data_IF_521731212697
#
_entry.id   IF_521731212697
#
_cell.length_a   1.000
_cell.length_b   1.000
_cell.length_c   1.000
_cell.angle_alpha   90.00
_cell.angle_beta   90.00
_cell.angle_gamma   90.00
#
_symmetry.space_group_name_H-M   'P 1'
#
loop_
_entity.id
_entity.type
_entity.pdbx_description
1 polymer ?
#
# COMPACT_ATOMS: atom_id res chain seq x y z
N UNK A 1 -6.08 17.25 -12.53
CA UNK A 1 -7.80 17.91 -11.55
C UNK A 1 -8.71 18.91 -12.56
N UNK A 2 -8.01 19.67 -13.36
CA UNK A 2 -9.11 20.66 -13.97
C UNK A 2 -9.24 19.60 -15.22
N UNK A 3 -9.00 18.83 -15.79
CA UNK A 3 -10.28 17.99 -16.61
C UNK A 3 -11.27 16.72 -16.34
N UNK A 4 -10.76 16.70 -14.90
CA UNK A 4 -11.42 15.67 -14.34
C UNK A 4 -12.88 16.70 -13.78
N UNK A 5 -12.42 17.87 -13.26
CA UNK A 5 -13.64 18.17 -12.97
C UNK A 5 -14.66 18.45 -14.10
N UNK A 6 -14.08 19.01 -15.34
CA UNK A 6 -14.72 18.87 -16.59
C UNK A 6 -15.32 17.67 -17.23
N UNK A 7 -14.94 16.70 -17.26
CA UNK A 7 -15.26 15.53 -16.81
C UNK A 7 -16.70 14.95 -15.83
N UNK A 8 -16.24 15.37 -14.77
CA UNK A 8 -17.38 15.22 -14.20
C UNK A 8 -18.89 16.39 -13.49
N UNK A 9 -18.52 17.25 -14.45
CA UNK A 9 -19.46 18.07 -14.14
C UNK A 9 -20.76 18.13 -15.03
N UNK A 10 -20.78 17.74 -16.04
CA UNK A 10 -22.49 17.04 -16.50
C UNK A 10 -22.84 16.34 -15.47
N UNK A 11 -22.43 15.61 -14.27
CA UNK A 11 -23.11 14.97 -13.11
C UNK A 11 -23.35 15.25 -12.01
N UNK A 12 -22.78 16.76 -11.60
CA UNK A 12 -22.55 17.03 -10.17
C UNK A 12 -21.71 18.61 -10.28
N UNK A 13 -22.66 19.32 -11.25
CA UNK A 13 -22.54 20.63 -11.86
C UNK A 13 -22.10 21.96 -10.62
N UNK A 14 -22.86 21.87 -9.04
CA UNK A 14 -22.79 22.42 -8.23
C UNK A 14 -21.22 22.64 -7.73
N UNK A 15 -21.06 21.20 -7.64
CA UNK A 15 -19.59 20.85 -6.50
C UNK A 15 -18.66 21.37 -7.06
N UNK A 16 -18.61 20.91 -8.73
CA UNK A 16 -17.34 20.96 -9.32
C UNK A 16 -17.34 22.12 -9.85
N UNK A 17 -17.95 23.41 -10.38
CA UNK A 17 -17.89 24.84 -10.28
C UNK A 17 -17.65 25.06 -8.81
N UNK A 18 -17.64 24.96 -7.91
CA UNK A 18 -17.44 25.35 -6.57
C UNK A 18 -15.61 25.22 -6.83
N UNK A 19 -15.57 24.37 -6.64
CA UNK A 19 -13.93 23.73 -6.51
C UNK A 19 -13.17 24.12 -7.60
N UNK A 20 -13.95 24.31 -8.99
CA UNK A 20 -13.23 24.90 -9.97
C UNK A 20 -12.69 26.70 -9.65
N UNK A 21 -13.99 27.59 -8.55
CA UNK A 21 -13.63 28.71 -8.45
C UNK A 21 -12.80 28.52 -7.12
N UNK A 22 -12.61 27.64 -6.24
CA UNK A 22 -11.73 27.89 -5.00
C UNK A 22 -10.34 27.19 -5.50
N UNK A 23 -10.49 26.58 -6.50
CA UNK A 23 -8.77 26.24 -6.87
C UNK A 23 -8.46 27.22 -7.57
N UNK A 24 -9.01 28.40 -8.02
CA UNK A 24 -8.26 29.35 -8.84
C UNK A 24 -8.26 29.28 -10.60
N UNK A 25 -8.89 28.20 -10.53
CA UNK A 25 -8.83 27.41 -12.36
C UNK A 25 -9.86 28.84 -13.42
N UNK A 26 -10.63 29.47 -12.46
CA UNK A 26 -11.58 30.78 -13.35
C UNK A 26 -10.62 31.76 -13.86
N UNK A 27 -9.67 31.81 -12.79
CA UNK A 27 -9.12 32.88 -12.81
C UNK A 27 -7.21 32.44 -13.72
N UNK A 28 -7.04 31.27 -13.86
CA UNK A 28 -6.03 30.34 -14.37
C UNK A 28 -6.51 30.33 -16.23
N UNK A 29 -7.79 29.34 -16.39
CA UNK A 29 -8.30 29.49 -17.95
C UNK A 29 -8.93 31.05 -18.23
N UNK A 30 -9.40 31.67 -17.69
CA UNK A 30 -9.90 32.78 -17.76
C UNK A 30 -11.62 32.61 -17.94
N UNK A 31 -12.38 31.31 -17.35
CA UNK A 31 -13.64 30.52 -18.32
C UNK A 31 -14.55 30.29 -16.37
N UNK A 32 -15.67 30.10 -16.71
CA UNK A 32 -16.02 29.34 -15.70
C UNK A 32 -15.95 27.75 -16.18
N UNK A 33 -16.39 26.69 -15.24
CA UNK A 33 -16.29 25.24 -15.75
C UNK A 33 -17.72 24.69 -16.91
N UNK A 34 -18.31 25.06 -16.71
CA UNK A 34 -19.84 25.21 -17.89
C UNK A 34 -18.97 25.42 -19.49
N UNK A 35 -18.43 26.72 -19.48
CA UNK A 35 -18.32 27.39 -20.50
C UNK A 35 -16.87 26.80 -20.71
N UNK A 36 -16.25 26.40 -20.45
CA UNK A 36 -14.57 25.64 -20.60
C UNK A 36 -14.77 24.48 -21.64
N UNK A 37 -14.00 24.27 -22.58
CA UNK A 37 -13.71 23.35 -23.32
C UNK A 37 -13.70 22.35 -23.13
N UNK A 38 -13.55 21.02 -23.51
CA UNK A 38 -13.93 19.80 -23.34
C UNK A 38 -12.86 19.31 -23.65
N UNK A 39 -12.13 18.27 -22.70
CA UNK A 39 -11.01 18.04 -22.58
C UNK A 39 -10.67 16.71 -24.01
N UNK A 40 -9.53 17.22 -25.11
CA UNK A 40 -9.15 16.23 -25.44
C UNK A 40 -8.02 15.61 -25.13
N UNK A 41 -8.42 14.46 -26.05
CA UNK A 41 -7.50 13.55 -25.71
C UNK A 41 -6.41 12.78 -26.00
N UNK A 42 -5.44 13.17 -25.35
CA UNK A 42 -3.39 13.55 -25.16
C UNK A 42 -3.45 12.03 -25.42
N UNK A 43 -2.81 11.90 -27.12
CA UNK A 43 -2.29 10.68 -27.28
C UNK A 43 -1.06 10.02 -27.02
N UNK A 44 -0.56 10.29 -25.98
CA UNK A 44 0.82 9.53 -25.64
C UNK A 44 1.79 11.07 -24.12
N UNK A 45 0.91 10.19 -23.15
CA UNK A 45 1.84 10.76 -22.05
C UNK A 45 2.91 9.64 -22.00
N UNK A 46 4.59 9.85 -22.42
CA UNK A 46 4.74 8.68 -21.28
C UNK A 46 5.00 8.82 -20.11
N UNK A 47 4.34 8.74 -18.94
CA UNK A 47 4.25 8.60 -17.78
C UNK A 47 5.02 7.13 -17.00
N UNK A 48 5.23 6.64 -18.01
CA UNK A 48 5.30 5.36 -17.25
C UNK A 48 6.15 4.99 -15.92
N UNK A 49 7.40 5.77 -16.22
CA UNK A 49 8.37 5.60 -14.60
C UNK A 49 7.81 6.43 -13.74
N UNK A 50 7.35 7.63 -14.01
CA UNK A 50 6.35 8.33 -13.28
C UNK A 50 5.07 7.27 -12.18
N UNK A 51 4.79 6.79 -12.70
CA UNK A 51 3.37 6.17 -12.71
C UNK A 51 3.79 4.35 -11.77
N UNK A 52 5.41 4.18 -12.48
CA UNK A 52 5.87 2.91 -11.53
C UNK A 52 6.43 3.64 -10.33
N UNK A 53 7.06 4.46 -10.17
CA UNK A 53 7.11 4.94 -8.78
C UNK A 53 6.17 5.49 -7.62
N UNK A 54 5.21 5.87 -8.58
CA UNK A 54 3.71 6.19 -7.63
C UNK A 54 3.11 4.85 -6.97
N UNK A 55 3.03 3.98 -7.90
CA UNK A 55 2.32 2.53 -7.22
C UNK A 55 3.49 2.10 -6.40
N UNK A 56 4.68 2.07 -6.34
CA UNK A 56 5.72 2.01 -5.50
C UNK A 56 5.42 2.31 -4.10
N UNK A 57 5.27 3.55 -4.16
CA UNK A 57 4.82 4.47 -3.15
C UNK A 57 3.62 4.19 -2.25
N UNK A 58 2.32 3.77 -3.45
CA UNK A 58 0.84 3.24 -2.59
C UNK A 58 1.08 2.41 -2.66
N UNK A 59 1.80 1.30 -2.28
CA UNK A 59 2.16 -0.59 -2.03
C UNK A 59 3.06 0.09 -0.42
N UNK A 60 3.96 0.47 -0.69
CA UNK A 60 4.72 0.94 0.34
C UNK A 60 4.02 1.78 1.62
N UNK A 61 2.97 2.35 1.23
CA UNK A 61 2.33 3.24 2.87
C UNK A 61 1.24 2.08 2.88
N UNK A 62 0.50 1.47 2.11
CA UNK A 62 -0.27 0.48 2.09
C UNK A 62 0.33 -0.82 2.91
N UNK A 63 1.51 -0.92 2.83
CA UNK A 63 2.33 -2.64 3.92
C UNK A 63 2.24 -1.56 5.08
N UNK A 64 2.85 -0.52 5.25
CA UNK A 64 2.63 0.28 6.52
C UNK A 64 1.34 0.09 7.41
N UNK A 65 0.39 0.48 6.75
CA UNK A 65 -1.37 0.81 7.36
C UNK A 65 -1.19 -0.78 7.67
N UNK A 66 -1.37 -1.50 6.51
CA UNK A 66 -1.60 -3.05 6.91
C UNK A 66 -1.04 -3.61 8.20
N UNK A 67 0.40 -3.52 8.43
CA UNK A 67 1.36 -3.56 9.56
C UNK A 67 0.62 -3.63 10.63
N UNK A 68 0.40 -1.79 10.31
CA UNK A 68 -0.02 -0.89 12.23
C UNK A 68 -1.50 -1.73 12.21
N UNK A 69 -2.46 -1.84 11.18
CA UNK A 69 -3.69 -2.62 11.26
C UNK A 69 -3.40 -4.26 12.13
N UNK A 70 -2.54 -4.60 11.61
CA UNK A 70 -2.10 -6.31 12.20
C UNK A 70 -2.18 -6.18 13.31
N UNK A 71 -1.47 -4.58 14.00
CA UNK A 71 -0.83 -4.92 15.40
C UNK A 71 -1.75 -3.73 16.31
N UNK A 72 -2.97 -3.46 15.43
CA UNK A 72 -4.12 -2.90 16.36
C UNK A 72 -3.29 -1.46 16.86
N UNK A 73 -2.16 -1.08 16.04
CA UNK A 73 -1.90 0.38 16.45
C UNK A 73 -2.83 0.93 15.47
N UNK A 74 -2.93 2.60 16.76
CA UNK A 74 -3.69 3.61 15.22
C UNK A 74 -3.15 4.08 14.24
N UNK A 75 -4.09 4.14 13.20
CA UNK A 75 -3.16 4.70 11.94
C UNK A 75 -2.95 6.08 12.23
N UNK A 76 -3.03 6.85 12.65
CA UNK A 76 -2.76 8.42 13.52
C UNK A 76 -1.23 8.23 13.76
N UNK A 77 -0.60 7.27 14.64
CA UNK A 77 0.53 7.38 15.30
C UNK A 77 1.65 7.53 14.22
N UNK A 78 2.51 8.12 14.22
CA UNK A 78 4.07 8.61 13.39
C UNK A 78 4.72 7.53 13.93
N UNK A 79 5.49 7.26 13.01
CA UNK A 79 6.90 6.63 12.68
C UNK A 79 8.14 6.55 11.79
N UNK A 80 8.93 6.56 12.24
CA UNK A 80 10.37 6.38 11.93
C UNK A 80 10.83 5.33 11.08
N UNK A 81 11.36 5.39 9.80
CA UNK A 81 11.68 4.33 9.22
C UNK A 81 13.32 4.36 8.85
N UNK A 82 13.55 3.19 8.61
CA UNK A 82 15.25 2.51 8.28
C UNK A 82 15.22 2.05 7.11
N UNK A 83 15.93 1.85 6.27
CA UNK A 83 15.99 0.67 4.99
C UNK A 83 17.20 0.12 5.63
N UNK A 84 17.19 -1.27 5.22
CA UNK A 84 18.52 -1.59 5.51
C UNK A 84 19.38 -1.80 4.60
N UNK A 85 18.44 -1.96 3.23
CA UNK A 85 19.78 -1.62 2.57
C UNK A 85 19.48 0.24 1.88
N UNK A 86 20.56 0.72 1.97
CA UNK A 86 20.94 2.13 1.78
C UNK A 86 20.63 2.47 0.64
N UNK A 87 21.14 1.49 -0.65
CA UNK A 87 21.15 1.86 -1.99
C UNK A 87 19.56 1.04 -2.83
N UNK A 88 18.96 0.67 -2.00
CA UNK A 88 17.67 0.08 -2.62
C UNK A 88 16.91 1.18 -3.35
N UNK A 89 16.29 1.04 -4.11
CA UNK A 89 15.28 1.16 -5.33
C UNK A 89 14.60 2.10 -4.34
N UNK A 90 13.67 1.32 -3.55
CA UNK A 90 12.33 1.79 -3.02
C UNK A 90 13.10 3.07 -1.99
N UNK A 91 14.31 3.17 -0.89
CA UNK A 91 14.78 3.77 -0.61
C UNK A 91 15.02 5.40 -1.47
N UNK A 92 15.62 5.24 -2.76
CA UNK A 92 15.76 6.29 -3.82
C UNK A 92 14.51 7.36 -4.08
N UNK A 93 13.31 6.27 -4.61
CA UNK A 93 11.35 6.50 -4.87
C UNK A 93 11.22 7.06 -3.48
N UNK A 94 11.03 6.85 -2.75
CA UNK A 94 10.57 6.83 -1.17
C UNK A 94 11.47 8.84 -0.74
N UNK A 95 12.62 8.79 -0.92
CA UNK A 95 13.17 10.17 -0.58
C UNK A 95 12.93 11.20 -1.92
N UNK A 96 12.72 10.75 -2.80
CA UNK A 96 12.71 11.55 -4.03
C UNK A 96 11.22 12.32 -4.15
N UNK A 97 9.94 11.21 -3.52
CA UNK A 97 9.07 11.51 -2.76
C UNK A 97 8.35 11.85 -1.46
N UNK A 98 9.41 12.58 -0.67
CA UNK A 98 9.95 12.57 0.55
C UNK A 98 8.50 13.20 1.10
N UNK A 99 7.39 14.18 0.91
CA UNK A 99 6.48 15.49 1.84
C UNK A 99 5.24 14.51 1.34
N UNK A 100 5.10 13.96 0.34
CA UNK A 100 3.97 12.37 -0.26
C UNK A 100 4.17 11.49 0.98
N UNK A 101 4.85 11.12 1.32
CA UNK A 101 5.33 9.83 2.39
C UNK A 101 5.19 10.39 3.63
N UNK A 102 5.90 11.02 4.34
CA UNK A 102 5.42 11.74 5.12
C UNK A 102 3.87 11.85 6.05
N UNK A 103 3.60 12.79 4.62
CA UNK A 103 1.91 12.94 4.97
C UNK A 103 0.89 11.81 4.81
N UNK A 104 1.00 11.16 4.15
CA UNK A 104 0.47 10.10 3.95
C UNK A 104 0.84 9.31 4.87
N UNK A 105 1.58 8.62 4.67
CA UNK A 105 2.55 7.35 5.61
C UNK A 105 2.22 7.61 7.12
N UNK A 106 1.91 9.14 7.41
CA UNK A 106 1.96 9.54 8.53
C UNK A 106 3.62 8.77 9.25
N UNK A 107 4.47 8.97 8.51
CA UNK A 107 5.87 9.26 8.32
C UNK A 107 6.82 10.25 9.29
N UNK A 108 7.51 10.45 10.26
CA UNK A 108 8.32 11.13 11.18
C UNK A 108 9.62 11.55 9.89
N UNK A 109 10.52 10.46 9.97
CA UNK A 109 11.61 10.82 9.51
C UNK A 109 12.21 9.19 8.78
N UNK A 110 12.68 9.71 7.70
CA UNK A 110 14.13 8.16 7.45
C UNK A 110 15.09 8.58 8.30
N UNK A 111 15.55 7.07 8.94
CA UNK A 111 16.76 7.44 9.96
C UNK A 111 17.92 7.04 8.55
N UNK A 112 18.87 7.22 8.92
CA UNK A 112 20.36 6.98 8.47
C UNK A 112 21.17 5.50 9.19
N UNK A 113 20.42 5.16 10.32
CA UNK A 113 21.05 4.23 11.44
C UNK A 113 19.87 3.83 11.64
N UNK A 114 20.15 1.94 11.96
CA UNK A 114 18.92 1.13 12.83
C UNK A 114 19.25 1.19 14.61
N UNK A 115 18.19 2.09 14.77
CA UNK A 115 17.67 2.21 15.78
C UNK A 115 17.90 0.85 16.77
N UNK A 116 18.39 0.06 17.44
CA UNK A 116 17.64 -0.85 18.46
C UNK A 116 17.23 -0.59 19.80
N UNK A 117 15.21 -0.54 19.35
CA UNK A 117 15.00 0.28 20.00
C UNK A 117 13.27 -1.19 20.07
N UNK A 118 12.27 -1.13 21.60
CA UNK A 118 12.05 -2.00 21.85
C UNK A 118 10.57 -1.76 20.73
N UNK A 119 10.61 -0.80 20.44
CA UNK A 119 9.49 -0.18 19.50
C UNK A 119 9.68 -0.86 17.89
N UNK A 120 10.71 -1.12 18.13
CA UNK A 120 10.76 -1.24 16.44
C UNK A 120 10.54 -2.35 16.03
N UNK A 121 10.14 -2.73 14.48
CA UNK A 121 9.70 -4.22 13.93
C UNK A 121 10.49 -3.98 12.63
N UNK A 122 10.49 -5.11 12.14
CA UNK A 122 11.07 -5.28 10.76
C UNK A 122 9.60 -5.82 9.67
N UNK A 123 9.16 -4.75 8.72
CA UNK A 123 8.52 -5.57 7.51
C UNK A 123 9.48 -5.62 6.14
N UNK A 124 8.44 -6.24 5.38
CA UNK A 124 8.78 -6.60 4.19
C UNK A 124 7.97 -5.62 3.35
N UNK A 125 8.40 -4.64 2.42
CA UNK A 125 8.02 -4.47 1.90
C UNK A 125 8.78 -4.21 0.42
N UNK A 126 7.80 -4.41 -0.45
CA UNK A 126 8.50 -4.75 -2.28
C UNK A 126 10.08 -5.21 -2.30
N UNK A 127 10.14 -6.65 -1.34
CA UNK A 127 11.08 -7.29 -1.49
C UNK A 127 12.24 -6.78 -0.82
N UNK A 128 11.97 -5.33 0.07
CA UNK A 128 12.63 -5.25 1.00
C UNK A 128 12.32 -5.10 2.33
N UNK A 129 14.05 -4.87 3.38
CA UNK A 129 13.39 -4.76 4.48
C UNK A 129 13.52 -3.70 5.03
N UNK A 130 12.53 -3.23 5.50
CA UNK A 130 12.72 -1.84 6.52
C UNK A 130 12.04 -1.90 7.91
N UNK A 131 12.96 -1.48 8.80
CA UNK A 131 12.76 -1.25 10.22
C UNK A 131 11.44 -0.29 10.26
N UNK A 132 10.62 -0.30 11.02
CA UNK A 132 9.54 1.04 11.45
C UNK A 132 9.69 0.85 12.84
N UNK A 133 10.00 2.29 13.23
CA UNK A 133 10.01 2.46 15.03
C UNK A 133 9.08 3.56 15.00
N UNK A 134 8.02 3.59 16.24
CA UNK A 134 6.84 3.64 16.10
C UNK A 134 7.56 5.26 17.75
N UNK A 135 6.86 6.25 17.44
CA UNK A 135 6.54 7.48 18.31
C UNK A 135 6.56 7.33 19.78
N UNK A 136 5.49 5.80 20.47
CA UNK A 136 5.25 5.62 21.67
C UNK A 136 5.80 4.59 21.55
N UNK A 137 5.91 3.69 23.05
CA UNK A 137 6.68 2.51 23.65
C UNK A 137 5.17 1.76 23.42
N UNK A 138 5.26 0.60 22.39
CA UNK A 138 4.14 -0.24 22.53
C UNK A 138 5.02 -1.82 23.06
N UNK A 139 3.75 -2.20 23.78
CA UNK A 139 4.12 -3.88 24.28
C UNK A 139 3.25 -4.24 22.81
N UNK A 140 4.23 -5.00 22.30
CA UNK A 140 3.78 -6.05 20.92
C UNK A 140 3.26 -7.65 21.72
N UNK A 141 3.31 -7.64 22.71
CA UNK A 141 2.78 -9.20 23.85
C UNK A 141 1.68 -9.74 23.15
N UNK A 142 0.67 -9.34 23.80
CA UNK A 142 -0.99 -9.66 23.06
C UNK A 142 -1.36 -9.56 21.71
N UNK A 143 -0.50 -8.74 20.86
CA UNK A 143 -0.52 -8.91 19.11
C UNK A 143 0.22 -9.95 18.71
N UNK A 144 1.53 -10.23 19.12
CA UNK A 144 2.04 -11.31 18.71
C UNK A 144 1.34 -12.84 18.65
N UNK A 145 0.76 -13.00 20.26
CA UNK A 145 -0.60 -14.35 19.99
C UNK A 145 -1.62 -14.22 18.75
N UNK A 146 -1.84 -12.95 18.92
CA UNK A 146 -3.07 -12.76 17.84
C UNK A 146 -2.13 -13.00 16.69
N UNK A 147 -1.80 -12.38 16.15
CA UNK A 147 -1.07 -12.97 14.83
C UNK A 147 -0.79 -14.38 14.66
N UNK A 148 -0.39 -14.88 15.80
CA UNK A 148 0.20 -16.69 15.77
C UNK A 148 -0.78 -17.38 16.01
N UNK A 149 -2.32 -16.60 16.19
CA UNK A 149 -3.88 -17.71 15.77
C UNK A 149 -3.43 -17.36 14.45
N UNK A 150 -4.06 -16.19 13.57
CA UNK A 150 -4.00 -15.97 11.95
C UNK A 150 -3.11 -17.03 11.26
N UNK A 151 -1.83 -16.93 11.99
CA UNK A 151 -0.61 -17.96 11.39
C UNK A 151 -0.92 -19.29 11.29
N UNK A 152 -1.70 -19.78 11.89
CA UNK A 152 -2.22 -21.40 12.52
C UNK A 152 -3.57 -20.93 11.42
N UNK A 153 -4.02 -20.27 11.01
CA UNK A 153 -5.60 -20.63 10.75
C UNK A 153 -4.99 -20.39 8.95
N UNK A 154 -4.25 -19.41 8.91
CA UNK A 154 -3.57 -19.46 7.48
C UNK A 154 -2.48 -20.88 6.74
N UNK A 155 -1.91 -21.57 7.83
CA UNK A 155 -1.72 -22.11 7.32
C UNK A 155 -2.50 -23.58 7.02
N UNK A 156 -3.37 -23.70 8.00
CA UNK A 156 -4.63 -24.69 7.51
C UNK A 156 -5.44 -24.28 5.80
N UNK A 157 -5.92 -22.83 5.86
CA UNK A 157 -6.23 -22.85 4.39
C UNK A 157 -5.41 -23.12 3.57
N UNK A 158 -4.01 -22.74 3.49
CA UNK A 158 -3.11 -23.12 2.45
C UNK A 158 -2.73 -24.35 2.26
N UNK A 159 -2.69 -25.25 3.03
CA UNK A 159 -2.87 -27.06 3.36
C UNK A 159 -3.57 -27.32 2.79
N UNK A 160 -5.05 -27.21 2.59
CA UNK A 160 -5.79 -27.49 2.08
C UNK A 160 -6.10 -27.06 0.72
N UNK A 161 -6.29 -25.44 0.34
CA UNK A 161 -5.73 -25.24 -0.99
C UNK A 161 -4.36 -26.18 -1.71
N UNK A 162 -3.32 -26.79 -1.13
CA UNK A 162 -2.37 -27.20 -1.88
C UNK A 162 -3.13 -28.60 -2.44
N UNK A 163 -3.53 -28.97 -1.22
CA UNK A 163 -4.11 -30.29 -1.41
C UNK A 163 -5.39 -30.46 -2.68
N UNK A 164 -6.03 -29.27 -2.81
CA UNK A 164 -6.84 -29.81 -3.77
C UNK A 164 -6.31 -29.46 -4.84
N UNK A 165 -5.28 -28.60 -4.90
CA UNK A 165 -4.53 -28.47 -6.70
C UNK A 165 -3.70 -29.57 -6.85
N UNK A 166 -3.62 -30.80 -5.82
CA UNK A 166 -2.58 -31.43 -6.35
C UNK A 166 -3.44 -32.56 -6.45
N UNK A 167 -5.02 -32.82 -6.21
CA UNK A 167 -5.49 -33.89 -6.54
C UNK A 167 -5.63 -33.72 -8.31
N UNK A 168 -5.15 -34.89 -8.82
CA UNK A 168 -5.36 -34.90 -10.20
C UNK A 168 -7.13 -34.96 -10.42
N UNK A 169 -7.42 -35.63 -9.99
CA UNK A 169 -8.87 -35.84 -10.04
C UNK A 169 -9.83 -34.36 -10.46
N UNK A 170 -9.42 -33.17 -9.17
CA UNK A 170 -10.03 -32.27 -9.09
C UNK A 170 -9.60 -31.40 -10.51
N UNK A 171 -8.25 -30.92 -10.39
CA UNK A 171 -7.68 -30.54 -12.18
C UNK A 171 -8.60 -31.08 -13.49
N UNK A 172 -8.86 -32.55 -13.62
CA UNK A 172 -9.51 -32.45 -14.93
C UNK A 172 -11.04 -32.53 -14.56
N UNK A 173 -11.47 -32.50 -13.46
CA UNK A 173 -13.30 -32.40 -13.27
C UNK A 173 -13.41 -30.81 -13.16
N UNK A 174 -12.72 -29.84 -12.92
CA UNK A 174 -12.69 -28.52 -12.37
C UNK A 174 -12.98 -27.69 -13.51
N UNK A 175 -13.99 -26.29 -13.48
CA UNK A 175 -13.75 -25.25 -14.20
C UNK A 175 -12.17 -24.88 -14.35
N UNK A 176 -11.65 -24.58 -15.70
CA UNK A 176 -10.01 -23.82 -15.77
C UNK A 176 -10.42 -22.27 -14.76
N UNK A 177 -11.49 -21.67 -15.12
CA UNK A 177 -11.54 -20.23 -14.19
C UNK A 177 -11.53 -20.62 -12.65
N UNK A 178 -12.17 -21.38 -12.25
CA UNK A 178 -11.50 -22.19 -10.68
C UNK A 178 -10.61 -22.66 -10.11
N UNK A 179 -9.86 -23.45 -10.94
CA UNK A 179 -8.79 -23.57 -11.01
C UNK A 179 -7.58 -22.36 -10.77
N UNK A 180 -7.96 -21.70 -11.59
CA UNK A 180 -7.11 -20.61 -11.62
C UNK A 180 -7.24 -19.73 -10.45
N UNK A 181 -8.63 -19.19 -10.14
CA UNK A 181 -8.70 -18.62 -9.08
C UNK A 181 -8.16 -19.17 -7.63
N UNK A 182 -8.53 -20.34 -7.78
CA UNK A 182 -7.81 -21.12 -6.24
C UNK A 182 -5.92 -20.68 -6.46
N UNK A 183 -5.51 -20.99 -7.49
CA UNK A 183 -4.15 -20.79 -7.65
C UNK A 183 -3.70 -19.02 -6.90
N UNK A 184 -4.59 -18.28 -7.40
CA UNK A 184 -4.28 -17.02 -7.23
C UNK A 184 -4.83 -16.83 -5.73
N UNK A 185 -5.15 -17.21 -5.34
CA UNK A 185 -5.65 -17.43 -3.99
C UNK A 185 -4.27 -18.11 -2.86
N UNK A 186 -3.95 -19.17 -3.75
CA UNK A 186 -3.16 -19.65 -2.85
C UNK A 186 -1.43 -18.87 -2.88
N UNK A 187 -1.42 -18.18 -3.94
CA UNK A 187 -0.10 -17.30 -3.96
C UNK A 187 -0.55 -16.09 -2.76
N UNK A 188 -1.25 -15.14 -2.98
CA UNK A 188 -2.12 -14.04 -2.20
C UNK A 188 -1.54 -14.35 -0.61
N UNK A 189 -2.17 -15.96 -0.40
CA UNK A 189 -2.09 -16.24 1.31
C UNK A 189 -0.80 -16.29 1.35
N UNK A 190 -0.24 -17.25 0.71
CA UNK A 190 1.80 -17.43 1.10
C UNK A 190 1.54 -15.83 1.36
N UNK A 191 2.19 -14.88 0.61
CA UNK A 191 2.35 -13.71 0.58
C UNK A 191 1.97 -12.93 1.94
N UNK A 192 0.63 -13.15 2.31
CA UNK A 192 0.14 -12.69 3.96
C UNK A 192 0.94 -13.72 4.78
N UNK A 193 1.17 -15.30 4.49
CA UNK A 193 1.70 -15.93 5.39
C UNK A 193 3.53 -15.14 6.01
N UNK A 194 4.14 -14.84 4.61
CA UNK A 194 5.37 -14.89 4.88
C UNK A 194 5.61 -13.30 5.53
N UNK A 195 4.07 -12.66 5.25
CA UNK A 195 4.44 -10.99 5.73
C UNK A 195 4.34 -10.97 7.57
N UNK A 196 2.96 -11.77 7.77
CA UNK A 196 3.17 -11.81 9.45
C UNK A 196 3.97 -12.68 9.83
N UNK A 197 4.76 -13.68 9.44
CA UNK A 197 6.25 -14.08 9.78
C UNK A 197 7.08 -13.02 9.92
N UNK A 198 7.24 -12.24 9.17
CA UNK A 198 8.66 -11.44 9.08
C UNK A 198 8.01 -10.26 10.65
N UNK A 199 6.37 -9.66 10.46
CA UNK A 199 6.08 -9.10 11.73
C UNK A 199 6.62 -9.88 13.20
N UNK A 200 5.71 -10.89 13.17
CA UNK A 200 6.68 -12.25 14.13
C UNK A 200 8.11 -12.60 14.45
N UNK A 201 8.75 -12.27 13.85
CA UNK A 201 10.13 -13.04 13.81
C UNK A 201 10.38 -11.57 14.54
N UNK A 202 10.14 -10.22 14.23
CA UNK A 202 10.83 -8.68 14.32
C UNK A 202 10.59 -8.17 15.83
N UNK A 203 9.04 -8.65 16.40
CA UNK A 203 8.58 -8.67 17.80
C UNK A 203 9.15 -9.49 18.82
N UNK A 204 10.27 -9.13 19.40
CA UNK A 204 11.40 -9.47 20.81
C UNK A 204 10.74 -10.43 21.95
#
# INVERSE_FOLDING_TARGET
MANILKLLHPFIPFFTEFVWSKNNYKKMFKTNLISSEWPTYIKKNKFNKNHENINQIIEFISNIRSTKAELKITPKLFSDIYFLEKSSKLNVVVKKHLALVKHVGRINNILSQKEDNRSAIEIISLNEKISLKFSEDIDFASQKLSILQKLSNLEKQTNSLRNKLNNKAYLKNAPKEIIQNDKKLLEELTIEDEKLRSIVSSIN
#
